data_IF_531606842987
#
_entry.id   IF_531606842987
#
_cell.length_a   1.000
_cell.length_b   1.000
_cell.length_c   1.000
_cell.angle_alpha   90.00
_cell.angle_beta   90.00
_cell.angle_gamma   90.00
#
_symmetry.space_group_name_H-M   'P 1'
#
loop_
_entity.id
_entity.type
_entity.pdbx_description
1 polymer ?
#
# COMPACT_ATOMS: atom_id res chain seq x y z
N UNK A 1 -50.97 -11.34 -17.13
CA UNK A 1 -51.04 -9.91 -16.55
C UNK A 1 -49.46 -10.25 -15.78
N UNK A 2 -49.33 -11.40 -15.51
CA UNK A 2 -48.32 -11.95 -14.36
C UNK A 2 -47.07 -12.09 -15.26
N UNK A 3 -47.27 -12.99 -16.29
CA UNK A 3 -45.94 -12.91 -17.50
C UNK A 3 -45.35 -12.04 -17.75
N UNK A 4 -45.69 -10.84 -17.72
CA UNK A 4 -45.14 -9.35 -18.17
C UNK A 4 -44.30 -8.99 -17.21
N UNK A 5 -44.67 -9.32 -15.88
CA UNK A 5 -43.78 -8.89 -14.72
C UNK A 5 -42.85 -9.30 -14.31
N UNK A 6 -42.45 -10.83 -14.96
CA UNK A 6 -41.62 -11.62 -14.37
C UNK A 6 -40.49 -11.33 -15.28
N UNK A 7 -40.34 -10.76 -17.01
CA UNK A 7 -39.70 -10.24 -17.68
C UNK A 7 -38.92 -9.61 -17.09
N UNK A 8 -39.62 -8.25 -16.68
CA UNK A 8 -39.15 -6.98 -16.28
C UNK A 8 -38.44 -7.12 -15.26
N UNK A 9 -38.30 -8.17 -13.51
CA UNK A 9 -37.74 -8.34 -13.20
C UNK A 9 -36.25 -9.29 -13.20
N UNK A 10 -36.29 -9.92 -14.26
CA UNK A 10 -35.41 -10.66 -14.44
C UNK A 10 -34.33 -9.75 -15.54
N UNK A 11 -34.97 -8.49 -15.91
CA UNK A 11 -34.51 -7.74 -16.76
C UNK A 11 -33.68 -6.89 -16.28
N UNK A 12 -34.31 -6.19 -15.04
CA UNK A 12 -33.80 -5.03 -14.01
C UNK A 12 -32.80 -5.78 -13.33
N UNK A 13 -32.61 -7.18 -13.05
CA UNK A 13 -31.41 -7.72 -12.29
C UNK A 13 -30.53 -8.09 -12.53
N UNK A 14 -30.62 -8.25 -14.44
CA UNK A 14 -29.47 -8.62 -15.33
C UNK A 14 -28.56 -7.03 -15.69
N UNK A 15 -29.21 -5.93 -15.18
CA UNK A 15 -28.67 -4.77 -15.82
C UNK A 15 -28.72 -4.25 -14.31
N UNK A 16 -28.72 -4.32 -13.29
CA UNK A 16 -28.10 -3.84 -11.84
C UNK A 16 -27.20 -4.24 -11.62
N UNK A 17 -26.83 -6.07 -12.55
CA UNK A 17 -25.40 -6.94 -12.21
C UNK A 17 -24.40 -6.55 -13.56
N UNK A 18 -25.02 -5.85 -14.23
CA UNK A 18 -24.05 -5.50 -15.76
C UNK A 18 -23.89 -3.93 -15.42
N UNK A 19 -24.90 -3.01 -14.40
CA UNK A 19 -24.13 -1.82 -14.69
C UNK A 19 -23.41 -1.82 -12.44
N UNK A 20 -23.31 -2.63 -12.01
CA UNK A 20 -22.47 -3.51 -10.72
C UNK A 20 -20.78 -3.33 -11.52
N UNK A 21 -21.11 -4.44 -12.37
CA UNK A 21 -20.12 -4.87 -13.58
C UNK A 21 -19.24 -3.71 -14.13
N UNK A 22 -20.14 -2.78 -14.75
CA UNK A 22 -19.52 -1.21 -15.33
C UNK A 22 -19.12 -0.65 -14.38
N UNK A 23 -19.84 -0.85 -13.29
CA UNK A 23 -19.09 0.75 -12.09
C UNK A 23 -18.37 -0.12 -11.65
N UNK A 24 -17.89 -1.30 -11.19
CA UNK A 24 -16.94 -2.06 -11.20
C UNK A 24 -15.62 -1.72 -12.12
N UNK A 25 -15.67 -1.47 -13.22
CA UNK A 25 -14.71 -1.22 -14.59
C UNK A 25 -14.40 0.36 -14.64
N UNK A 26 -15.33 1.09 -14.51
CA UNK A 26 -15.69 2.00 -14.22
C UNK A 26 -14.67 3.56 -13.50
N UNK A 27 -15.16 2.98 -12.12
CA UNK A 27 -13.92 3.54 -10.99
C UNK A 27 -12.66 3.08 -10.90
N UNK A 28 -12.23 2.04 -11.66
CA UNK A 28 -11.13 1.73 -11.91
C UNK A 28 -10.85 2.13 -13.65
N UNK A 29 -10.67 3.94 -13.74
CA UNK A 29 -10.57 4.45 -14.69
C UNK A 29 -9.15 3.23 -15.41
N UNK A 30 -8.88 2.61 -16.38
CA UNK A 30 -7.98 2.00 -16.91
C UNK A 30 -6.69 3.06 -16.69
N UNK A 31 -6.18 3.44 -15.91
CA UNK A 31 -4.93 3.72 -16.10
C UNK A 31 -3.82 2.54 -16.49
N UNK A 32 -3.31 2.66 -17.88
CA UNK A 32 -2.77 1.49 -18.70
C UNK A 32 -1.78 0.97 -17.38
N UNK A 33 -1.76 -0.37 -17.53
CA UNK A 33 -1.48 -1.37 -16.44
C UNK A 33 0.13 -0.66 -16.46
N UNK A 34 0.41 -0.41 -15.50
CA UNK A 34 1.90 0.72 -15.05
C UNK A 34 2.35 -0.52 -15.70
N UNK A 35 3.31 -0.39 -16.63
CA UNK A 35 4.08 -1.42 -17.52
C UNK A 35 5.63 -0.88 -16.97
N UNK A 36 5.90 -0.33 -16.39
CA UNK A 36 7.53 0.48 -15.93
C UNK A 36 8.10 -0.62 -15.87
N UNK A 37 9.50 -0.46 -16.49
CA UNK A 37 10.44 -1.94 -16.04
C UNK A 37 11.33 -0.69 -15.95
N UNK A 38 11.49 0.11 -15.47
CA UNK A 38 12.56 1.36 -14.69
C UNK A 38 11.89 2.34 -13.81
N UNK A 39 12.34 2.45 -12.63
CA UNK A 39 12.56 3.78 -11.91
C UNK A 39 13.31 4.39 -11.80
N UNK A 40 13.27 5.68 -12.58
CA UNK A 40 14.63 6.39 -12.73
C UNK A 40 15.48 7.46 -11.73
N UNK A 41 15.15 6.86 -10.20
CA UNK A 41 15.72 7.76 -9.24
C UNK A 41 16.82 8.63 -9.35
N UNK A 42 17.65 8.35 -10.07
CA UNK A 42 19.14 8.72 -9.88
C UNK A 42 18.98 9.80 -11.22
N UNK A 43 17.82 9.73 -12.58
CA UNK A 43 17.78 10.77 -13.22
C UNK A 43 17.13 11.85 -12.63
N UNK A 44 16.05 11.72 -12.02
CA UNK A 44 15.36 12.69 -11.33
C UNK A 44 15.97 13.54 -10.70
N UNK A 45 17.12 12.93 -9.66
CA UNK A 45 18.03 13.92 -8.51
C UNK A 45 19.19 14.58 -9.53
N UNK A 46 19.41 14.28 -10.31
CA UNK A 46 20.65 14.53 -11.61
C UNK A 46 20.26 15.78 -11.90
N UNK A 47 18.36 15.57 -12.70
CA UNK A 47 18.59 16.75 -13.27
C UNK A 47 17.04 17.50 -12.46
N UNK A 48 16.91 18.07 -11.84
CA UNK A 48 15.65 18.55 -11.05
C UNK A 48 15.70 19.84 -11.68
N UNK A 49 14.61 20.17 -11.94
CA UNK A 49 13.99 21.28 -12.24
C UNK A 49 14.04 22.16 -10.93
N UNK A 50 14.57 23.51 -11.47
CA UNK A 50 14.60 24.62 -10.28
C UNK A 50 14.26 25.61 -10.91
N UNK A 51 13.47 26.34 -9.59
CA UNK A 51 12.61 27.56 -10.46
C UNK A 51 12.72 28.28 -8.57
N UNK A 52 12.17 29.46 -8.83
CA UNK A 52 12.37 30.67 -7.67
C UNK A 52 13.11 30.56 -6.41
N UNK A 53 14.11 31.17 -7.34
CA UNK A 53 15.93 30.99 -6.75
C UNK A 53 15.75 30.10 -5.95
N UNK A 54 15.31 29.33 -5.97
CA UNK A 54 15.46 27.47 -5.54
C UNK A 54 14.57 27.49 -4.28
N UNK A 55 13.95 27.88 -4.37
CA UNK A 55 12.82 27.79 -3.28
C UNK A 55 11.61 26.80 -3.62
N UNK A 56 11.65 26.63 -5.02
CA UNK A 56 10.82 25.74 -5.96
C UNK A 56 12.04 24.63 -6.37
N UNK A 57 12.14 23.34 -6.45
CA UNK A 57 12.84 22.11 -6.82
C UNK A 57 12.19 20.86 -7.03
N UNK A 58 11.76 20.82 -7.93
CA UNK A 58 10.42 19.41 -8.17
C UNK A 58 11.81 18.19 -8.97
N UNK A 59 11.28 17.29 -8.88
CA UNK A 59 12.15 16.07 -9.15
C UNK A 59 11.26 15.39 -9.81
N UNK A 60 11.52 14.62 -10.98
CA UNK A 60 10.87 13.75 -12.09
C UNK A 60 9.88 12.98 -12.33
N UNK A 61 8.70 14.79 -11.96
CA UNK A 61 7.84 14.76 -12.05
C UNK A 61 6.84 14.37 -10.89
N UNK A 62 7.49 13.65 -10.04
CA UNK A 62 7.01 13.20 -9.44
C UNK A 62 6.61 13.49 -7.63
N UNK A 63 7.74 14.23 -7.30
CA UNK A 63 8.11 14.91 -6.35
C UNK A 63 8.43 16.27 -6.07
N UNK A 64 8.10 17.26 -5.30
CA UNK A 64 8.70 18.09 -4.96
C UNK A 64 9.05 18.91 -3.53
N UNK A 65 10.14 19.49 -3.62
CA UNK A 65 10.64 20.41 -2.49
C UNK A 65 10.51 22.03 -2.54
N UNK A 66 9.79 22.17 -1.32
CA UNK A 66 9.41 23.91 -1.33
C UNK A 66 10.81 24.16 0.00
N UNK A 67 11.00 25.60 -0.35
CA UNK A 67 11.63 26.01 0.70
C UNK A 67 11.23 27.61 1.47
N UNK A 68 11.09 27.90 2.14
CA UNK A 68 10.51 28.50 3.03
C UNK A 68 8.98 28.93 3.03
N UNK A 69 8.17 27.58 2.49
CA UNK A 69 6.60 27.43 1.72
C UNK A 69 5.53 27.83 3.12
N UNK A 70 4.83 28.44 3.40
CA UNK A 70 3.29 27.78 3.76
C UNK A 70 1.99 27.39 3.10
N UNK A 71 1.58 26.39 4.42
CA UNK A 71 0.39 25.95 4.19
C UNK A 71 -0.56 26.79 4.53
N UNK A 72 -1.66 27.35 3.25
CA UNK A 72 -2.68 28.73 3.97
C UNK A 72 -4.17 27.61 4.13
N UNK A 73 -4.25 26.53 3.06
CA UNK A 73 -5.49 25.66 3.24
C UNK A 73 -4.74 24.43 2.75
N UNK A 74 -5.81 23.44 2.91
CA UNK A 74 -5.76 22.07 2.53
C UNK A 74 -5.70 22.04 0.66
N UNK A 75 -5.77 22.88 -0.15
CA UNK A 75 -5.09 22.86 -1.32
C UNK A 75 -4.27 24.10 -1.68
N UNK A 76 -4.14 24.93 -1.23
CA UNK A 76 -3.36 26.13 -1.21
C UNK A 76 -2.29 26.71 -0.33
N UNK A 77 -0.92 26.64 -1.08
CA UNK A 77 0.16 26.72 -0.59
C UNK A 77 1.07 28.06 -1.42
N UNK A 78 1.97 28.57 -0.78
CA UNK A 78 2.84 29.89 -1.00
C UNK A 78 4.19 29.61 -0.93
N UNK A 79 5.21 30.24 -1.97
CA UNK A 79 6.26 29.87 -2.16
C UNK A 79 7.15 31.09 -2.30
N UNK A 80 8.08 31.62 -1.96
CA UNK A 80 9.02 32.70 -1.86
C UNK A 80 9.73 32.80 -3.84
N UNK A 81 8.82 33.77 -4.61
CA UNK A 81 9.26 33.87 -5.77
C UNK A 81 8.61 35.21 -6.26
N UNK A 82 9.62 35.79 -7.19
CA UNK A 82 9.33 37.48 -7.31
C UNK A 82 8.87 36.87 -8.21
N UNK A 83 8.51 36.09 -9.46
CA UNK A 83 7.91 36.11 -10.34
C UNK A 83 6.95 35.21 -10.64
N UNK A 84 6.34 34.90 -11.26
CA UNK A 84 5.00 33.64 -11.32
C UNK A 84 5.78 32.55 -11.02
N UNK A 85 5.14 31.63 -10.15
CA UNK A 85 5.55 30.26 -9.95
C UNK A 85 5.94 29.64 -11.32
N UNK A 86 6.76 28.31 -11.57
CA UNK A 86 6.88 27.50 -12.14
C UNK A 86 5.64 27.16 -13.04
N UNK A 87 5.55 26.82 -14.42
CA UNK A 87 4.95 25.74 -14.43
C UNK A 87 4.91 24.77 -14.59
N UNK A 88 4.82 23.66 -13.99
CA UNK A 88 5.16 22.19 -14.26
C UNK A 88 4.03 21.12 -13.75
N UNK A 89 4.20 19.94 -14.44
CA UNK A 89 3.12 18.78 -14.53
C UNK A 89 3.81 17.52 -13.32
N UNK A 90 2.91 17.19 -12.95
CA UNK A 90 3.21 15.92 -12.05
C UNK A 90 2.57 14.87 -12.97
N UNK A 91 3.71 13.87 -12.88
CA UNK A 91 3.19 12.28 -14.10
C UNK A 91 2.20 12.10 -13.25
N UNK A 92 1.27 11.19 -13.73
CA UNK A 92 -0.25 10.07 -13.49
C UNK A 92 -0.92 10.88 -11.92
N UNK A 93 -1.19 12.15 -12.12
CA UNK A 93 -1.45 13.11 -11.37
C UNK A 93 -2.30 14.26 -12.21
N UNK A 94 -2.79 13.69 -13.34
CA UNK A 94 -3.44 15.45 -13.92
C UNK A 94 -4.44 15.79 -13.03
N UNK A 95 -5.37 14.90 -12.28
CA UNK A 95 -6.48 15.39 -11.72
C UNK A 95 -6.36 14.50 -9.83
N UNK A 96 -4.86 14.71 -9.70
CA UNK A 96 -4.47 14.08 -8.59
C UNK A 96 -3.69 15.18 -7.68
N UNK A 97 -3.63 14.96 -5.93
CA UNK A 97 -3.52 16.46 -5.27
C UNK A 97 -2.15 16.78 -5.72
N UNK A 98 -1.46 16.60 -6.36
CA UNK A 98 -0.07 17.73 -7.04
C UNK A 98 -0.45 18.43 -7.82
N UNK A 99 -1.26 17.85 -8.74
CA UNK A 99 -1.44 19.01 -9.53
C UNK A 99 -2.55 19.95 -9.05
N UNK A 100 -3.21 19.93 -8.47
CA UNK A 100 -4.28 20.40 -7.63
C UNK A 100 -3.52 21.58 -7.31
N UNK A 101 -2.32 21.02 -6.01
CA UNK A 101 -1.76 21.92 -5.37
C UNK A 101 -0.71 22.56 -6.32
N UNK A 102 -0.21 22.22 -7.29
CA UNK A 102 0.38 23.37 -8.42
C UNK A 102 -0.35 24.23 -8.90
N UNK A 103 -1.65 24.07 -9.55
CA UNK A 103 -2.30 25.11 -10.01
C UNK A 103 -2.66 25.90 -9.04
N UNK A 104 -2.57 25.75 -7.44
CA UNK A 104 -3.35 26.71 -6.29
C UNK A 104 -1.90 27.19 -5.31
N UNK A 105 -0.39 26.95 -6.41
CA UNK A 105 0.61 27.24 -5.71
C UNK A 105 0.84 28.86 -5.96
N UNK A 106 0.95 29.69 -4.77
CA UNK A 106 1.05 31.37 -4.51
C UNK A 106 2.15 31.84 -4.35
N UNK A 107 2.76 33.12 -5.55
CA UNK A 107 4.10 33.69 -5.50
C UNK A 107 4.23 34.41 -4.16
N UNK A 108 4.86 34.70 -3.04
CA UNK A 108 5.22 35.71 -2.33
C UNK A 108 6.50 36.60 -2.77
N UNK A 109 7.11 37.72 -2.60
CA UNK A 109 8.38 38.23 -2.06
C UNK A 109 9.46 37.46 -1.32
N UNK A 110 10.56 37.06 -2.32
CA UNK A 110 11.43 36.70 -1.35
C UNK A 110 11.92 37.35 -0.22
N UNK A 111 11.90 38.81 -0.52
CA UNK A 111 12.17 40.02 0.96
C UNK A 111 11.56 39.75 1.90
N UNK A 112 10.32 39.08 1.85
CA UNK A 112 9.54 38.79 3.27
C UNK A 112 9.95 37.61 4.11
N UNK A 113 11.05 36.53 3.11
CA UNK A 113 11.78 35.91 3.99
C UNK A 113 12.91 36.45 5.02
N UNK A 114 11.55 36.64 6.98
CA UNK A 114 12.99 36.90 7.38
C UNK A 114 13.52 35.90 8.62
N UNK A 115 14.54 35.99 8.55
CA UNK A 115 15.58 35.51 9.83
C UNK A 115 14.90 35.19 11.07
N UNK A 116 13.72 36.36 11.24
CA UNK A 116 13.40 36.78 12.93
C UNK A 116 11.68 35.80 13.07
N UNK A 117 10.95 35.67 12.49
CA UNK A 117 10.00 34.74 12.17
C UNK A 117 9.95 33.81 13.41
N UNK A 118 9.76 33.95 14.48
CA UNK A 118 9.37 32.46 15.73
C UNK A 118 8.24 31.60 15.34
N UNK A 119 8.16 31.10 14.27
CA UNK A 119 7.29 30.45 13.69
C UNK A 119 7.75 29.13 12.36
N UNK A 120 9.43 29.22 12.56
CA UNK A 120 9.49 28.28 11.39
C UNK A 120 9.51 26.69 12.06
N UNK A 121 9.03 26.46 11.21
CA UNK A 121 8.96 24.33 11.45
C UNK A 121 10.65 24.39 10.71
N UNK A 122 11.46 23.65 11.49
CA UNK A 122 12.52 23.17 10.89
C UNK A 122 12.48 22.13 10.42
N UNK A 123 12.29 20.91 11.17
CA UNK A 123 12.43 19.70 10.25
C UNK A 123 11.64 19.74 8.92
N UNK A 124 12.30 18.93 8.41
CA UNK A 124 11.87 18.53 6.97
C UNK A 124 9.82 17.66 7.00
N UNK A 125 9.25 18.34 6.27
CA UNK A 125 7.71 18.03 6.46
C UNK A 125 7.63 17.79 4.79
N UNK A 126 6.67 16.33 5.44
CA UNK A 126 6.12 15.90 4.08
C UNK A 126 4.55 16.08 4.10
N UNK A 127 4.10 16.51 2.93
CA UNK A 127 2.81 16.56 3.09
C UNK A 127 2.16 15.63 2.00
N UNK A 128 1.14 15.29 2.71
CA UNK A 128 0.41 13.60 1.98
C UNK A 128 -0.97 13.26 2.04
N UNK A 129 -1.85 13.35 1.12
CA UNK A 129 -3.32 12.95 0.97
C UNK A 129 -3.57 11.29 0.99
N UNK A 130 -4.06 10.86 2.30
CA UNK A 130 -4.24 9.58 2.49
C UNK A 130 -4.96 9.35 0.95
N UNK A 131 -4.82 7.92 0.49
CA UNK A 131 -5.69 7.53 -0.90
C UNK A 131 -6.58 6.52 -0.51
N UNK A 132 -6.16 5.56 0.35
CA UNK A 132 -6.71 4.20 0.77
C UNK A 132 -6.25 3.79 1.98
N UNK A 133 -6.51 5.10 2.92
CA UNK A 133 -6.14 4.36 4.59
C UNK A 133 -6.48 3.32 5.48
N UNK A 134 -7.21 2.54 4.80
CA UNK A 134 -7.61 1.38 5.67
C UNK A 134 -7.13 0.19 4.79
N UNK A 135 -6.57 -0.14 3.80
CA UNK A 135 -5.83 -0.85 2.89
C UNK A 135 -4.21 -0.95 2.56
N UNK A 136 -3.81 -1.91 3.59
CA UNK A 136 -2.57 -2.08 4.20
C UNK A 136 -1.14 -1.78 3.07
N UNK A 137 -1.88 -2.37 1.93
CA UNK A 137 -1.12 -2.12 0.81
C UNK A 137 -0.89 -1.36 0.16
N UNK A 138 -1.99 -0.25 0.01
CA UNK A 138 -1.70 1.04 -0.62
C UNK A 138 -1.22 2.26 0.57
N UNK A 139 -1.46 1.81 2.04
CA UNK A 139 -0.88 2.37 2.75
C UNK A 139 0.45 2.21 3.03
N UNK A 140 1.41 1.07 2.39
CA UNK A 140 2.67 0.46 2.63
C UNK A 140 3.25 1.35 1.23
N UNK A 141 2.41 1.69 0.30
CA UNK A 141 2.91 2.55 -1.05
C UNK A 141 2.95 3.68 -0.40
N UNK A 142 2.21 4.58 0.21
CA UNK A 142 2.32 5.87 1.66
C UNK A 142 3.68 6.19 1.85
N UNK A 143 4.06 4.95 3.22
CA UNK A 143 5.17 4.93 3.73
C UNK A 143 6.26 4.67 3.25
N UNK A 144 6.30 3.86 2.19
CA UNK A 144 7.55 3.48 1.06
C UNK A 144 7.97 4.91 0.50
N UNK A 145 6.73 5.38 -0.21
CA UNK A 145 6.59 7.20 -0.81
C UNK A 145 7.84 8.20 0.46
N UNK A 146 7.42 8.08 1.25
CA UNK A 146 8.40 9.26 2.29
C UNK A 146 9.67 8.56 2.62
N UNK A 147 9.91 7.39 2.88
CA UNK A 147 10.93 6.44 3.21
C UNK A 147 11.83 6.77 2.16
N UNK A 148 11.49 6.63 0.65
CA UNK A 148 12.11 6.47 -0.45
C UNK A 148 12.50 7.99 -0.88
N UNK A 149 11.72 9.01 -0.84
CA UNK A 149 11.86 10.51 -0.71
C UNK A 149 13.18 11.12 0.02
N UNK A 150 13.13 10.75 1.49
CA UNK A 150 14.02 11.05 2.48
C UNK A 150 15.35 10.26 2.25
N UNK A 151 15.11 8.74 1.53
CA UNK A 151 16.65 8.45 1.31
C UNK A 151 17.20 9.05 0.29
N UNK A 152 16.87 9.25 -0.72
CA UNK A 152 17.34 9.91 -1.98
C UNK A 152 17.58 11.17 -1.74
N UNK A 153 16.65 12.13 -0.58
CA UNK A 153 17.41 13.56 -0.43
C UNK A 153 18.43 13.74 0.84
N UNK A 154 18.90 12.34 1.32
CA UNK A 154 19.96 12.26 2.46
C UNK A 154 18.72 12.57 3.49
N UNK A 155 18.25 12.56 4.14
CA UNK A 155 17.75 13.20 5.52
C UNK A 155 17.46 11.65 5.84
N UNK A 156 17.14 11.57 6.75
CA UNK A 156 16.94 10.84 7.96
C UNK A 156 15.38 10.61 8.06
N UNK A 157 14.55 9.73 7.78
CA UNK A 157 13.55 9.22 7.83
C UNK A 157 12.60 9.38 9.27
N UNK A 158 13.49 8.84 10.22
CA UNK A 158 13.31 8.45 11.26
C UNK A 158 12.57 9.91 12.15
N UNK A 159 12.98 10.93 11.47
CA UNK A 159 13.38 12.63 11.92
C UNK A 159 12.84 14.05 10.65
N UNK A 160 12.12 13.06 10.56
CA UNK A 160 10.90 13.78 9.30
C UNK A 160 9.86 13.66 10.03
N UNK A 161 8.52 15.31 9.65
CA UNK A 161 7.74 15.31 10.43
C UNK A 161 6.34 15.20 8.69
N UNK A 162 5.71 14.53 9.20
CA UNK A 162 4.24 14.33 8.02
C UNK A 162 2.82 15.13 8.48
N UNK A 163 2.78 15.60 7.38
CA UNK A 163 1.11 16.58 7.31
C UNK A 163 0.33 16.10 6.70
N UNK A 164 -1.00 15.60 6.67
CA UNK A 164 -2.00 15.29 6.71
C UNK A 164 -2.90 15.97 6.07
N UNK A 165 -3.14 16.14 4.51
CA UNK A 165 -4.07 17.14 3.95
C UNK A 165 -5.48 16.76 3.74
N UNK A 166 -6.22 15.11 4.63
CA UNK A 166 -7.27 15.16 4.23
C UNK A 166 -7.81 14.75 5.74
N UNK A 167 -9.07 14.78 6.10
CA UNK A 167 -9.93 14.30 7.09
C UNK A 167 -10.65 13.16 6.97
N UNK A 168 -9.59 11.96 6.47
CA UNK A 168 -10.36 10.67 6.64
C UNK A 168 -10.55 10.10 8.10
N UNK A 169 -11.50 9.30 7.86
CA UNK A 169 -11.63 8.58 9.73
C UNK A 169 -10.44 7.96 9.92
N UNK A 170 -10.10 7.89 11.27
CA UNK A 170 -8.83 7.13 11.73
C UNK A 170 -9.18 5.85 11.21
N UNK A 171 -7.65 5.37 10.74
CA UNK A 171 -7.45 3.71 10.22
C UNK A 171 -6.71 3.12 11.65
N UNK A 172 -7.02 1.79 11.53
CA UNK A 172 -5.92 0.56 12.51
C UNK A 172 -3.83 1.42 11.93
N UNK A 173 -4.18 1.10 10.62
CA UNK A 173 -2.64 1.76 10.13
C UNK A 173 -2.32 3.25 10.61
N UNK A 174 -3.02 4.05 11.15
CA UNK A 174 -2.48 5.43 11.14
C UNK A 174 -1.33 5.41 12.75
N UNK A 175 -0.98 4.37 13.37
CA UNK A 175 -0.44 4.64 14.59
C UNK A 175 1.00 4.23 13.83
N UNK A 176 1.33 3.23 12.99
CA UNK A 176 2.61 3.01 12.07
C UNK A 176 3.12 4.51 11.90
N UNK A 177 2.41 5.62 11.14
CA UNK A 177 3.12 6.45 10.67
C UNK A 177 3.69 7.24 11.82
N UNK A 178 3.18 7.19 13.20
CA UNK A 178 4.20 7.64 14.33
C UNK A 178 4.93 6.71 15.06
N UNK A 179 5.21 5.57 14.56
CA UNK A 179 6.20 4.91 15.08
C UNK A 179 7.29 4.65 13.67
N UNK A 180 7.27 5.24 12.45
CA UNK A 180 7.99 5.79 11.34
C UNK A 180 8.61 6.78 11.16
N UNK A 181 7.97 7.77 11.78
CA UNK A 181 8.69 8.94 11.15
C UNK A 181 7.98 9.88 12.70
N UNK A 182 8.90 11.01 13.05
CA UNK A 182 9.12 11.88 14.14
C UNK A 182 7.55 12.43 14.75
N UNK A 183 6.98 13.40 13.95
CA UNK A 183 5.62 14.15 14.46
C UNK A 183 4.48 14.30 13.26
N UNK A 184 3.66 13.38 13.17
CA UNK A 184 2.24 13.12 12.83
C UNK A 184 1.31 13.60 13.08
N UNK A 185 0.69 14.88 11.62
CA UNK A 185 -0.69 15.31 12.57
C UNK A 185 -1.12 15.93 11.73
N UNK A 186 -2.73 16.37 11.20
CA UNK A 186 -3.79 16.58 10.47
C UNK A 186 -3.43 18.12 10.68
N UNK A 187 -3.48 18.70 9.27
CA UNK A 187 -3.48 19.65 8.93
C UNK A 187 -4.99 20.90 9.56
N UNK A 188 -4.70 21.57 10.21
CA UNK A 188 -5.60 22.76 10.72
C UNK A 188 -5.23 23.87 10.12
N UNK A 189 -6.21 24.68 9.85
CA UNK A 189 -6.22 25.89 9.51
C UNK A 189 -5.91 26.98 10.72
N UNK A 190 -4.95 27.41 10.99
CA UNK A 190 -5.05 28.47 11.94
C UNK A 190 -3.50 28.27 12.27
N UNK A 191 -2.64 28.54 11.72
CA UNK A 191 -1.09 28.48 11.72
C UNK A 191 -0.41 29.27 10.82
N UNK A 192 -0.03 30.71 11.33
CA UNK A 192 0.92 30.94 10.59
C UNK A 192 2.50 30.46 10.50
N UNK A 193 2.84 29.63 10.16
CA UNK A 193 4.11 28.51 10.61
C UNK A 193 4.63 29.00 8.42
N UNK A 194 5.69 29.01 9.00
CA UNK A 194 7.05 28.73 7.87
C UNK A 194 7.59 27.57 7.90
N UNK A 195 7.72 27.04 6.22
CA UNK A 195 7.97 25.48 6.27
C UNK A 195 9.62 26.03 5.58
N UNK A 196 11.04 25.78 6.27
CA UNK A 196 11.71 26.21 5.81
C UNK A 196 12.10 24.61 4.77
N UNK A 197 11.41 23.87 5.01
CA UNK A 197 11.79 22.34 3.85
C UNK A 197 10.35 21.40 4.18
N UNK A 198 9.30 21.90 2.99
CA UNK A 198 8.06 21.18 2.76
C UNK A 198 8.10 20.32 1.70
N UNK A 199 8.00 19.11 1.72
CA UNK A 199 8.49 18.24 0.66
C UNK A 199 6.48 17.53 0.38
N UNK A 200 6.51 18.23 -0.53
CA UNK A 200 5.23 17.53 -1.33
C UNK A 200 5.61 16.17 -2.05
N UNK A 201 5.28 15.10 -1.69
CA UNK A 201 5.55 13.69 -1.41
C UNK A 201 5.10 12.94 -2.88
N UNK A 202 5.61 11.67 -3.52
CA UNK A 202 4.73 11.31 -4.03
C UNK A 202 4.05 10.51 -3.94
N UNK A 203 3.00 10.72 -4.83
CA UNK A 203 1.43 9.97 -4.22
C UNK A 203 1.19 9.03 -4.45
N UNK A 204 0.81 8.02 -3.19
CA UNK A 204 0.13 6.56 -3.17
C UNK A 204 0.97 5.60 -4.60
N UNK A 205 -0.04 5.67 -5.36
CA UNK A 205 0.68 4.49 -6.72
C UNK A 205 1.49 4.55 -7.14
N UNK A 206 2.20 6.04 -7.14
CA UNK A 206 3.32 6.37 -7.72
C UNK A 206 4.78 5.34 -7.42
N UNK A 207 4.10 4.84 -6.32
CA UNK A 207 5.33 4.09 -4.89
C UNK A 207 5.56 2.78 -6.22
N UNK A 208 7.18 2.85 -6.04
CA UNK A 208 8.02 2.11 -6.97
C UNK A 208 6.99 0.69 -6.56
N UNK A 209 6.69 0.14 -5.53
CA UNK A 209 6.41 -1.49 -4.99
C UNK A 209 4.52 -1.22 -5.76
N UNK A 210 4.01 -0.79 -6.40
CA UNK A 210 2.95 -0.42 -7.47
C UNK A 210 3.50 -0.63 -9.07
N UNK A 211 4.75 -0.53 -9.28
CA UNK A 211 4.86 -1.39 -10.57
C UNK A 211 5.40 -2.54 -10.52
N UNK A 212 4.39 -3.39 -10.42
CA UNK A 212 4.98 -4.84 -10.51
C UNK A 212 5.72 -5.61 -11.59
N UNK A 213 6.20 -4.90 -12.86
CA UNK A 213 6.82 -5.02 -13.62
C UNK A 213 8.65 -4.84 -13.77
N UNK A 214 8.83 -3.70 -12.44
CA UNK A 214 10.40 -3.80 -12.28
C UNK A 214 10.74 -4.87 -11.83
N UNK A 215 12.19 -5.56 -12.14
CA UNK A 215 12.74 -6.25 -12.17
C UNK A 215 13.07 -6.16 -10.24
N UNK A 216 13.42 -4.94 -9.84
CA UNK A 216 13.32 -4.96 -8.24
C UNK A 216 13.14 -3.24 -8.18
N UNK A 217 12.19 -3.39 -6.83
CA UNK A 217 12.15 -2.11 -6.52
C UNK A 217 13.27 -1.64 -5.85
N UNK A 218 13.19 -0.47 -5.97
CA UNK A 218 14.48 0.48 -5.29
C UNK A 218 14.45 0.57 -3.75
N UNK A 219 15.14 0.55 -3.15
CA UNK A 219 15.53 0.74 -1.68
C UNK A 219 14.34 -0.57 -1.13
N UNK A 220 13.95 -1.86 -1.76
CA UNK A 220 12.87 -2.66 -0.78
C UNK A 220 13.62 -3.41 0.22
N UNK A 221 14.62 -3.73 0.77
CA UNK A 221 15.54 -4.04 1.60
C UNK A 221 15.67 -3.08 2.53
N UNK A 222 15.83 -1.88 2.36
CA UNK A 222 16.55 -1.27 3.15
C UNK A 222 15.09 -0.62 3.99
N UNK A 223 13.69 -0.56 2.88
CA UNK A 223 12.74 -0.27 3.84
C UNK A 223 11.89 -0.87 4.94
N UNK A 224 12.54 -2.04 4.48
CA UNK A 224 11.81 -3.68 4.91
C UNK A 224 12.35 -3.47 6.93
N UNK A 225 14.19 -3.31 6.64
CA UNK A 225 14.94 -3.06 7.56
C UNK A 225 14.46 -1.82 8.66
N UNK A 226 14.45 -0.60 8.12
CA UNK A 226 13.73 0.22 8.18
C UNK A 226 12.68 0.01 9.47
N UNK A 227 11.58 -0.35 8.39
CA UNK A 227 10.29 -1.05 9.08
C UNK A 227 10.56 -1.78 10.62
N UNK A 228 11.37 -2.44 10.08
CA UNK A 228 11.38 -3.80 11.43
C UNK A 228 12.28 -3.05 12.42
N UNK A 229 13.02 -2.46 12.19
CA UNK A 229 13.81 -1.93 13.31
C UNK A 229 13.18 -0.42 14.26
N UNK A 230 11.86 0.60 13.21
CA UNK A 230 11.24 1.16 13.82
C UNK A 230 10.06 0.51 15.00
N UNK A 231 9.65 -0.49 14.92
CA UNK A 231 9.01 -1.38 15.45
C UNK A 231 10.27 -2.46 16.71
N UNK A 232 11.06 -2.22 16.46
CA UNK A 232 12.22 -3.17 17.43
C UNK A 232 12.11 -4.81 17.41
N UNK A 233 11.39 -4.89 16.24
CA UNK A 233 11.36 -6.74 15.67
C UNK A 233 12.39 -7.21 14.56
N UNK A 234 13.20 -8.38 15.63
CA UNK A 234 14.22 -8.76 14.57
C UNK A 234 13.65 -10.06 13.44
N UNK A 235 14.48 -10.01 12.72
CA UNK A 235 14.34 -11.38 11.91
C UNK A 235 15.15 -12.60 11.59
N UNK A 236 16.27 -12.74 12.62
CA UNK A 236 17.03 -13.78 12.82
C UNK A 236 16.52 -14.96 12.90
N UNK A 237 15.50 -14.97 12.27
CA UNK A 237 14.78 -16.58 12.15
C UNK A 237 15.42 -17.21 11.32
N UNK A 238 15.93 -18.39 11.47
CA UNK A 238 16.44 -19.73 10.93
C UNK A 238 15.66 -20.77 10.70
N UNK A 239 15.77 -20.93 9.45
CA UNK A 239 14.90 -21.94 8.78
C UNK A 239 15.65 -23.91 9.68
N UNK A 240 14.25 -24.42 10.16
CA UNK A 240 14.29 -25.87 11.35
C UNK A 240 13.54 -26.60 9.99
N UNK A 241 13.63 -27.60 9.59
CA UNK A 241 12.88 -28.42 8.49
C UNK A 241 12.06 -29.29 9.70
N UNK A 242 12.05 -29.23 10.51
CA UNK A 242 11.41 -30.03 11.94
C UNK A 242 10.30 -29.49 12.59
N UNK A 243 10.74 -28.04 12.44
CA UNK A 243 10.10 -26.87 13.15
C UNK A 243 9.22 -26.28 12.40
N UNK A 244 8.57 -26.38 11.55
CA UNK A 244 8.25 -24.61 10.29
C UNK A 244 7.49 -24.35 11.50
N UNK A 245 7.21 -23.08 10.88
CA UNK A 245 5.83 -22.18 11.33
C UNK A 245 5.13 -21.87 10.36
N UNK A 246 4.19 -22.20 9.98
CA UNK A 246 3.19 -22.35 9.00
C UNK A 246 1.65 -21.13 9.57
N UNK A 247 1.83 -20.13 8.42
CA UNK A 247 0.77 -18.76 9.36
C UNK A 247 -0.20 -19.19 7.86
N UNK A 248 -1.63 -19.16 8.23
CA UNK A 248 -2.55 -19.20 7.20
C UNK A 248 -3.75 -17.89 7.53
N UNK A 249 -3.56 -16.76 6.84
CA UNK A 249 -3.84 -15.39 6.63
C UNK A 249 -5.64 -15.90 6.26
N UNK A 250 -6.56 -15.73 7.45
CA UNK A 250 -7.57 -15.46 7.55
C UNK A 250 -8.51 -14.19 6.92
N UNK A 251 -9.76 -14.13 6.39
CA UNK A 251 -10.33 -12.50 6.40
C UNK A 251 -11.72 -12.87 6.58
N UNK A 252 -11.91 -12.17 7.36
CA UNK A 252 -13.35 -11.89 8.20
C UNK A 252 -14.11 -10.48 7.78
N UNK A 253 -15.35 -10.47 7.79
CA UNK A 253 -16.33 -9.54 7.51
C UNK A 253 -15.79 -7.96 8.45
N UNK A 254 -14.97 -7.21 8.27
CA UNK A 254 -15.10 -5.78 9.14
C UNK A 254 -15.50 -4.71 8.17
N UNK A 255 -15.95 -3.62 8.67
CA UNK A 255 -15.75 -2.02 7.78
C UNK A 255 -14.55 -1.69 7.49
N UNK A 256 -14.16 -2.16 5.79
CA UNK A 256 -13.15 -1.97 5.40
C UNK A 256 -13.04 -0.53 5.12
N UNK A 257 -13.92 0.12 4.98
CA UNK A 257 -14.15 1.55 4.17
C UNK A 257 -15.40 2.45 5.33
N UNK A 258 -15.00 2.87 6.56
CA UNK A 258 -16.45 3.11 7.26
C UNK A 258 -16.89 4.64 5.85
N UNK A 259 -15.99 4.93 4.97
CA UNK A 259 -16.36 6.38 4.39
C UNK A 259 -16.66 5.40 2.75
N UNK A 260 -17.60 4.22 2.42
CA UNK A 260 -17.45 3.19 1.53
C UNK A 260 -18.62 2.12 1.83
N UNK A 261 -19.58 2.46 2.57
CA UNK A 261 -20.39 1.91 3.56
C UNK A 261 -21.58 1.29 2.43
N UNK A 262 -21.64 1.88 1.44
CA UNK A 262 -22.23 1.96 0.42
C UNK A 262 -22.22 0.40 -0.75
N UNK A 263 -21.10 0.45 -0.88
CA UNK A 263 -20.88 -0.30 -2.09
C UNK A 263 -20.80 -2.11 -1.84
N UNK A 264 -20.10 -2.37 -0.49
CA UNK A 264 -20.43 -3.43 0.03
C UNK A 264 -21.12 -4.05 0.81
N UNK A 265 -21.81 -3.10 1.65
CA UNK A 265 -22.11 -3.46 3.06
C UNK A 265 -21.33 -3.91 4.14
N UNK A 266 -20.17 -3.60 4.12
CA UNK A 266 -19.09 -4.04 5.31
C UNK A 266 -18.91 -5.25 4.61
N UNK A 267 -19.05 -5.98 4.30
CA UNK A 267 -18.44 -7.41 3.21
C UNK A 267 -17.27 -7.12 2.68
N UNK A 268 -16.35 -8.12 3.21
CA UNK A 268 -14.81 -8.24 2.57
C UNK A 268 -14.74 -9.41 1.62
N UNK A 269 -13.71 -8.78 0.22
CA UNK A 269 -13.83 -9.73 -0.69
C UNK A 269 -13.10 -11.08 0.03
N UNK A 270 -13.05 -11.94 -1.33
CA UNK A 270 -12.13 -13.25 -1.44
C UNK A 270 -11.36 -14.03 -0.20
N UNK A 271 -12.47 -14.47 0.78
CA UNK A 271 -12.90 -15.48 1.73
C UNK A 271 -12.96 -16.62 1.96
N UNK A 272 -11.95 -17.52 2.82
CA UNK A 272 -12.18 -18.98 2.56
C UNK A 272 -13.61 -19.50 2.74
N UNK A 273 -14.22 -20.45 2.31
CA UNK A 273 -15.04 -21.25 2.55
C UNK A 273 -15.13 -22.33 3.71
N UNK A 274 -13.88 -23.11 3.34
CA UNK A 274 -13.97 -24.40 4.18
C UNK A 274 -12.30 -24.05 4.66
N UNK A 275 -12.60 -23.33 5.70
CA UNK A 275 -11.31 -22.59 6.73
C UNK A 275 -10.66 -23.85 7.73
N UNK A 276 -11.86 -24.54 8.33
CA UNK A 276 -10.87 -25.91 8.89
C UNK A 276 -10.48 -27.12 8.37
N UNK A 277 -11.30 -26.85 6.90
CA UNK A 277 -10.63 -28.15 6.59
C UNK A 277 -9.14 -27.59 5.49
N UNK A 278 -8.99 -26.23 5.09
CA UNK A 278 -7.70 -25.86 4.78
C UNK A 278 -6.80 -26.40 5.70
N UNK A 279 -7.25 -25.94 6.74
CA UNK A 279 -5.88 -25.80 7.82
C UNK A 279 -5.46 -27.42 8.34
N UNK A 280 -6.57 -28.43 8.29
CA UNK A 280 -6.30 -29.53 9.18
C UNK A 280 -5.56 -30.43 7.40
N UNK A 281 -5.64 -29.65 5.91
CA UNK A 281 -4.85 -30.06 5.44
C UNK A 281 -3.71 -29.99 5.12
N UNK A 282 -3.74 -28.61 5.52
CA UNK A 282 -1.72 -27.95 5.88
C UNK A 282 -1.34 -29.09 6.80
N UNK A 283 -1.60 -29.61 8.05
CA UNK A 283 -1.22 -30.18 9.33
C UNK A 283 -1.19 -31.42 8.68
N UNK A 284 -1.91 -31.75 7.81
CA UNK A 284 -1.73 -33.55 7.27
C UNK A 284 -0.80 -33.57 6.39
N UNK A 285 0.03 -32.63 5.91
CA UNK A 285 1.49 -32.59 5.11
C UNK A 285 1.87 -32.42 5.84
N UNK A 286 2.44 -31.15 6.63
CA UNK A 286 3.11 -30.96 7.63
C UNK A 286 3.23 -31.34 8.74
N UNK A 287 3.51 -32.74 8.82
CA UNK A 287 3.29 -33.03 10.40
C UNK A 287 4.02 -32.82 11.62
N UNK A 288 5.08 -32.47 11.75
CA UNK A 288 6.28 -31.90 12.36
C UNK A 288 5.88 -30.21 12.66
N UNK A 289 5.21 -29.76 11.95
CA UNK A 289 5.34 -27.91 11.67
C UNK A 289 3.90 -27.95 12.81
N UNK A 290 4.54 -26.21 13.53
CA UNK A 290 2.92 -24.91 13.98
C UNK A 290 2.12 -25.11 12.68
N UNK A 291 1.03 -25.17 12.54
CA UNK A 291 0.27 -24.32 11.73
C UNK A 291 -0.60 -23.49 12.40
N UNK A 292 -0.88 -22.25 12.43
CA UNK A 292 -1.53 -21.32 12.79
C UNK A 292 -2.15 -20.22 12.07
N UNK A 293 -3.73 -19.16 12.25
CA UNK A 293 -4.35 -18.85 12.10
C UNK A 293 -4.25 -17.43 12.23
N UNK A 294 -4.19 -16.16 11.47
CA UNK A 294 -4.38 -15.35 11.91
C UNK A 294 -5.94 -14.55 10.77
N UNK A 295 -6.03 -13.52 11.90
CA UNK A 295 -6.79 -12.09 11.30
C UNK A 295 -6.25 -11.11 11.62
N UNK A 296 -5.56 -10.56 10.62
CA UNK A 296 -4.18 -9.49 10.49
C UNK A 296 -5.04 -7.89 10.91
N UNK A 297 -6.36 -8.18 10.60
CA UNK A 297 -6.85 -6.58 10.85
C UNK A 297 -7.43 -6.53 12.35
N UNK A 298 -7.03 -8.06 12.66
CA UNK A 298 -7.56 -7.99 14.57
C UNK A 298 -6.37 -7.79 15.35
N UNK A 299 -4.84 -7.71 14.68
CA UNK A 299 -3.74 -7.44 15.33
C UNK A 299 -2.99 -6.11 15.18
N UNK A 300 -2.55 -5.57 16.37
CA UNK A 300 -1.58 -4.65 15.74
C UNK A 300 -0.26 -4.70 14.74
N UNK A 301 0.08 -4.01 14.47
CA UNK A 301 1.12 -3.52 13.55
C UNK A 301 2.46 -4.86 13.91
N UNK A 302 2.51 -4.30 15.31
CA UNK A 302 3.94 -5.39 16.08
C UNK A 302 3.88 -6.40 16.04
N UNK A 303 2.33 -6.77 16.43
CA UNK A 303 2.21 -8.60 16.49
C UNK A 303 2.06 -9.10 14.83
N UNK A 304 1.55 -8.56 13.95
CA UNK A 304 1.48 -8.95 12.49
C UNK A 304 3.16 -9.08 12.24
N UNK A 305 4.07 -7.98 12.23
CA UNK A 305 5.54 -7.93 12.18
C UNK A 305 6.27 -9.49 12.75
N UNK A 306 5.70 -9.50 14.29
CA UNK A 306 6.13 -10.51 14.66
C UNK A 306 6.07 -12.10 14.47
N UNK A 307 4.32 -11.96 14.15
CA UNK A 307 4.02 -12.94 13.13
C UNK A 307 4.93 -13.39 12.12
N UNK A 308 4.81 -12.53 11.14
CA UNK A 308 5.56 -12.63 9.97
C UNK A 308 6.96 -12.45 9.65
N UNK A 309 7.67 -12.42 10.58
CA UNK A 309 9.53 -12.39 10.28
C UNK A 309 9.36 -13.98 11.06
N UNK A 310 8.70 -14.70 11.65
CA UNK A 310 8.71 -15.99 12.21
C UNK A 310 7.60 -17.15 11.44
N UNK A 311 7.39 -16.24 10.00
CA UNK A 311 6.31 -17.52 9.35
C UNK A 311 7.38 -18.01 8.39
N UNK A 312 7.53 -19.38 8.24
CA UNK A 312 7.97 -19.73 7.38
C UNK A 312 7.45 -20.59 5.48
N UNK A 313 5.77 -20.51 6.07
CA UNK A 313 5.19 -20.63 4.51
C UNK A 313 4.40 -19.62 5.23
N UNK A 314 3.70 -18.94 4.58
CA UNK A 314 2.56 -18.16 4.52
C UNK A 314 2.18 -18.50 3.53
N UNK A 315 0.52 -18.61 4.00
CA UNK A 315 -0.57 -19.03 3.04
C UNK A 315 -1.86 -17.93 2.96
N UNK A 316 -2.68 -17.65 1.94
CA UNK A 316 -3.57 -16.55 2.22
C UNK A 316 -4.26 -16.55 0.70
N UNK A 317 -5.47 -16.14 0.94
CA UNK A 317 -6.49 -15.27 -0.31
C UNK A 317 -5.64 -14.45 -0.73
N UNK A 318 -5.58 -13.81 -1.83
CA UNK A 318 -5.27 -12.73 -2.26
C UNK A 318 -5.76 -11.41 -1.60
N UNK A 319 -4.98 -10.29 -1.50
CA UNK A 319 -5.64 -9.53 -0.84
C UNK A 319 -4.79 -8.09 -0.04
N UNK A 320 -4.95 -7.30 0.53
CA UNK A 320 -3.78 -6.57 1.40
C UNK A 320 -2.95 -7.05 2.06
N UNK A 321 -3.12 -8.15 3.01
CA UNK A 321 -2.61 -8.86 4.37
C UNK A 321 -1.50 -9.39 3.51
N UNK A 322 -1.84 -9.77 2.42
CA UNK A 322 -0.34 -10.81 1.35
C UNK A 322 0.54 -9.58 1.70
N UNK A 323 0.53 -8.19 1.64
CA UNK A 323 1.83 -7.37 1.75
C UNK A 323 2.71 -7.63 2.71
N UNK A 324 2.60 -8.60 3.73
CA UNK A 324 2.90 -9.19 4.46
C UNK A 324 4.26 -10.17 3.84
N UNK A 325 4.18 -10.17 2.77
CA UNK A 325 5.67 -11.08 1.74
C UNK A 325 6.74 -10.33 1.98
N UNK A 326 6.64 -8.70 2.22
CA UNK A 326 7.57 -8.03 2.45
C UNK A 326 8.43 -8.39 4.04
N UNK A 327 7.71 -8.85 4.64
CA UNK A 327 8.56 -8.87 6.37
C UNK A 327 9.24 -10.27 6.49
N UNK A 328 8.37 -11.35 5.27
CA UNK A 328 8.93 -12.66 5.69
C UNK A 328 10.88 -12.88 5.72
N UNK A 329 10.94 -14.01 6.65
CA UNK A 329 12.56 -14.71 6.56
C UNK A 329 13.07 -15.28 5.20
N UNK A 330 13.92 -14.02 5.08
CA UNK A 330 15.05 -14.92 3.22
C UNK A 330 14.16 -16.12 2.87
N UNK A 331 14.17 -17.48 3.47
CA UNK A 331 13.97 -18.73 3.29
C UNK A 331 12.46 -18.83 3.64
N UNK A 332 11.07 -18.33 3.92
CA UNK A 332 9.85 -18.27 3.70
C UNK A 332 9.43 -18.72 2.27
N UNK A 333 8.17 -18.98 2.05
CA UNK A 333 7.58 -19.54 0.96
C UNK A 333 6.40 -18.89 1.24
N UNK A 334 5.73 -18.66 0.14
CA UNK A 334 4.38 -17.98 -0.46
C UNK A 334 3.33 -18.72 -1.30
N UNK A 335 2.07 -19.06 -0.56
CA UNK A 335 0.93 -20.07 -1.28
C UNK A 335 -0.07 -18.57 -1.43
N UNK A 336 -0.15 -17.91 -2.73
CA UNK A 336 -0.99 -16.86 -2.49
C UNK A 336 -2.19 -17.92 -3.38
N UNK A 337 -3.69 -18.35 -3.11
CA UNK A 337 -4.71 -18.11 -3.58
C UNK A 337 -5.63 -17.17 -4.33
N UNK A 338 -6.36 -17.36 -5.23
CA UNK A 338 -7.14 -16.68 -5.76
C UNK A 338 -8.79 -17.43 -6.24
N UNK A 339 -9.55 -16.71 -5.79
CA UNK A 339 -10.72 -17.09 -6.16
C UNK A 339 -11.14 -16.36 -8.23
N UNK A 340 -11.65 -17.59 -8.47
CA UNK A 340 -12.44 -17.72 -9.72
C UNK A 340 -12.34 -15.85 -10.23
N UNK A 341 -13.25 -15.30 -9.53
CA UNK A 341 -14.19 -14.43 -10.15
C UNK A 341 -12.82 -12.90 -9.85
N UNK A 342 -11.92 -13.26 -9.42
CA UNK A 342 -10.59 -12.07 -9.20
C UNK A 342 -9.54 -12.34 -10.28
N UNK A 343 -8.87 -11.44 -10.65
CA UNK A 343 -7.79 -11.04 -11.51
C UNK A 343 -6.82 -11.82 -11.09
N UNK A 344 -5.81 -12.01 -11.35
CA UNK A 344 -4.54 -12.75 -11.28
C UNK A 344 -3.37 -11.53 -11.39
N UNK A 345 -3.87 -10.72 -10.26
CA UNK A 345 -3.44 -9.47 -9.94
C UNK A 345 -1.33 -10.31 -9.53
N UNK A 346 -0.26 -9.39 -10.10
CA UNK A 346 0.91 -9.25 -9.38
C UNK A 346 1.61 -8.66 -8.42
N UNK A 347 0.67 -8.10 -7.44
CA UNK A 347 1.24 -7.16 -6.42
C UNK A 347 2.40 -8.50 -5.81
N UNK A 348 1.78 -9.16 -5.08
CA UNK A 348 2.25 -10.21 -3.81
C UNK A 348 3.45 -11.05 -4.40
N UNK A 349 3.10 -11.05 -6.10
CA UNK A 349 4.18 -12.53 -6.65
C UNK A 349 5.88 -11.27 -7.05
N UNK A 350 4.96 -10.20 -7.25
CA UNK A 350 6.26 -8.97 -7.17
C UNK A 350 6.77 -8.73 -5.56
N UNK A 351 6.44 -8.54 -5.18
CA UNK A 351 6.85 -8.63 -3.36
C UNK A 351 7.60 -10.14 -3.13
N UNK A 352 7.17 -10.97 -3.49
CA UNK A 352 8.13 -12.18 -3.49
C UNK A 352 9.37 -12.37 -4.25
N UNK A 353 9.28 -11.90 -5.88
CA UNK A 353 10.20 -11.49 -6.18
C UNK A 353 11.10 -10.67 -5.43
N UNK A 354 11.15 -9.42 -5.13
CA UNK A 354 12.00 -8.61 -4.52
C UNK A 354 12.88 -9.04 -3.41
N UNK A 355 11.98 -9.66 -2.75
CA UNK A 355 12.44 -10.21 -1.07
C UNK A 355 13.04 -11.33 -1.47
N UNK A 356 13.04 -11.80 -2.87
CA UNK A 356 13.62 -13.52 -3.30
C UNK A 356 13.19 -14.24 -2.40
N UNK A 357 12.36 -14.81 -2.46
CA UNK A 357 10.96 -15.83 -1.33
C UNK A 357 10.58 -16.66 -2.44
N UNK A 358 10.59 -17.80 -2.59
CA UNK A 358 9.58 -18.73 -3.03
C UNK A 358 7.98 -18.53 -2.96
N UNK A 359 7.82 -18.44 -4.51
CA UNK A 359 6.44 -17.85 -4.85
C UNK A 359 5.44 -19.08 -4.99
N UNK A 360 4.17 -19.49 -5.02
CA UNK A 360 2.93 -20.14 -5.36
C UNK A 360 1.70 -19.87 -5.48
N UNK A 361 1.42 -19.55 -7.06
CA UNK A 361 0.00 -18.75 -6.97
C UNK A 361 -1.04 -19.85 -7.36
N UNK A 362 -2.22 -20.06 -6.91
CA UNK A 362 -2.83 -20.77 -7.28
C UNK A 362 -4.68 -20.18 -7.31
N UNK A 363 -4.82 -20.06 -8.86
CA UNK A 363 -6.60 -19.70 -9.25
C UNK A 363 -7.45 -20.97 -9.21
N UNK A 364 -8.48 -20.88 -8.58
CA UNK A 364 -9.74 -21.68 -8.50
C UNK A 364 -10.31 -21.22 -9.88
N UNK A 365 -10.13 -22.42 -10.76
CA UNK A 365 -11.08 -22.59 -11.88
C UNK A 365 -12.48 -23.15 -12.11
N UNK A 366 -13.33 -23.78 -11.20
CA UNK A 366 -14.35 -24.07 -10.69
C UNK A 366 -15.60 -22.74 -10.04
N UNK A 367 -16.77 -22.60 -10.66
CA UNK A 367 -17.45 -21.59 -10.51
C UNK A 367 -18.29 -22.35 -9.18
N UNK A 368 -18.44 -23.40 -9.04
CA UNK A 368 -18.87 -23.93 -8.44
C UNK A 368 -18.70 -23.66 -6.71
N UNK A 369 -16.92 -23.76 -6.91
CA UNK A 369 -16.63 -23.39 -5.64
C UNK A 369 -16.54 -21.73 -4.92
N UNK A 370 -17.48 -21.25 -5.93
CA UNK A 370 -17.63 -19.88 -5.45
C UNK A 370 -19.23 -19.28 -4.85
N UNK A 371 -19.33 -18.74 -3.83
CA UNK A 371 -20.06 -17.96 -2.88
C UNK A 371 -20.78 -17.27 -2.66
N UNK A 372 -22.15 -17.14 -2.61
CA UNK A 372 -21.98 -15.80 -1.87
C UNK A 372 -21.45 -14.77 -0.82
N UNK A 373 -21.24 -14.36 -0.34
CA UNK A 373 -20.86 -12.95 0.47
C UNK A 373 -19.19 -13.33 0.41
N UNK A 374 -19.19 -13.31 -1.28
CA UNK A 374 -17.62 -13.40 -1.60
C UNK A 374 -16.62 -14.66 -0.57
N UNK A 375 -16.82 -15.43 -0.54
CA UNK A 375 -16.51 -16.77 -0.36
C UNK A 375 -16.37 -17.82 -1.44
N UNK A 376 -14.73 -18.39 -1.02
CA UNK A 376 -14.51 -19.14 -2.13
C UNK A 376 -13.97 -20.74 -1.51
N UNK A 377 -15.04 -21.94 -1.91
CA UNK A 377 -14.24 -23.35 -1.20
C UNK A 377 -12.87 -23.47 -1.95
N UNK A 378 -11.86 -24.67 -1.37
CA UNK A 378 -10.27 -24.80 -1.96
C UNK A 378 -10.65 -25.89 -1.58
N UNK A 379 -10.53 -26.76 -2.90
CA UNK A 379 -10.46 -28.36 -2.48
C UNK A 379 -8.88 -28.90 -1.93
N UNK A 380 -9.56 -29.48 -1.29
CA UNK A 380 -8.62 -30.74 -0.26
C UNK A 380 -7.18 -31.03 -0.93
N UNK A 381 -7.38 -31.28 -2.62
CA UNK A 381 -6.35 -31.46 -3.39
C UNK A 381 -5.89 -30.73 -3.47
N UNK A 382 -5.77 -29.05 -3.92
CA UNK A 382 -4.79 -27.90 -4.03
C UNK A 382 -4.46 -27.83 -2.86
N UNK A 383 -4.80 -27.76 -2.03
CA UNK A 383 -3.97 -27.22 -0.51
C UNK A 383 -2.79 -28.58 -0.54
N UNK A 384 -3.17 -29.84 -0.56
CA UNK A 384 -2.27 -30.48 -0.69
C UNK A 384 -1.49 -30.75 -1.39
N UNK A 385 -1.76 -30.66 -2.44
CA UNK A 385 -0.32 -30.97 -3.43
C UNK A 385 0.31 -29.45 -3.73
N UNK A 386 -0.27 -28.03 -3.33
CA UNK A 386 0.67 -27.17 -3.18
C UNK A 386 1.56 -27.10 -1.97
N UNK A 387 1.38 -27.37 -1.20
CA UNK A 387 1.94 -28.15 0.60
C UNK A 387 2.97 -28.91 -0.02
N UNK A 388 2.62 -30.11 -0.35
CA UNK A 388 3.67 -31.56 -0.36
C UNK A 388 4.75 -30.23 -1.75
N UNK A 389 4.30 -29.95 -2.84
CA UNK A 389 5.32 -28.98 -3.67
C UNK A 389 6.35 -28.35 -2.89
N UNK A 390 5.79 -27.86 -2.00
CA UNK A 390 6.43 -26.01 -0.67
C UNK A 390 7.67 -27.32 -0.08
N UNK A 391 6.42 -28.54 0.83
CA UNK A 391 7.76 -29.17 1.72
C UNK A 391 8.83 -29.55 1.25
N UNK A 392 8.80 -30.73 -0.12
CA UNK A 392 9.63 -30.78 -1.02
C UNK A 392 10.78 -30.02 -1.26
N UNK A 393 10.48 -28.51 -1.89
CA UNK A 393 10.92 -27.40 -2.46
C UNK A 393 12.14 -27.24 -1.10
N UNK A 394 11.39 -27.00 -0.07
CA UNK A 394 12.15 -26.50 0.95
C UNK A 394 13.09 -27.14 1.82
N UNK A 395 12.51 -28.69 2.10
CA UNK A 395 13.11 -29.56 3.31
C UNK A 395 13.20 -30.56 3.03
N UNK A 396 13.32 -31.10 1.65
CA UNK A 396 13.11 -32.42 1.31
C UNK A 396 14.38 -32.24 -0.19
N UNK A 397 15.47 -32.09 -0.07
CA UNK A 397 16.77 -32.53 -0.55
C UNK A 397 17.43 -33.31 -0.39
#
# INVERSE_FOLDING_TARGET
MLIRRFRNQHAVLLAIVVIGTICMVLFMSPQPLRQETEYPLDEWVRTPTIDCHGHFRAYGHEFAWLQYSHILSNTTFSVPCDSKVPAYNFRYSIEGPLQMWMGNLMPYPTTYITDQDSNYVTAPTFVIKRIEAHNLYHTLCEWMNVFLVSKVMKLNASLVDIVWMDDRPPSPLDDTWTVLFDNVYIYKTDENLVYKNLIWNIIGYNSPINFHNLPAAPYFEDFRDFFLKAYGVSDEKRLDCNKLKITVILRKDYMTHPERKDLFNGLVHRKFKNEDEIVDNVKSVFTQATVETVILEQMSMFDQLKVMTQTDVLIGMHGAGMSHVMFLPAHAVVFEIFPQYWGFLRHFKAFARWRGVKYFGSKNEDLKNEFDGFYTYIPSSVVREHCQKILKWRCMW
#
